data_IF_750980525652
#
_entry.id   IF_750980525652
#
_cell.length_a   1.000
_cell.length_b   1.000
_cell.length_c   1.000
_cell.angle_alpha   90.00
_cell.angle_beta   90.00
_cell.angle_gamma   90.00
#
_symmetry.space_group_name_H-M   'P 1'
#
loop_
_entity.id
_entity.type
_entity.pdbx_description
1 polymer ?
#
# COMPACT_ATOMS: atom_id res chain seq x y z
N UNK A 1 -24.85 0.52 18.86
CA UNK A 1 -23.64 0.12 18.09
C UNK A 1 -23.31 1.17 16.91
N UNK A 2 -22.29 1.56 17.23
CA UNK A 2 -21.61 2.29 15.88
C UNK A 2 -20.91 1.58 15.18
N UNK A 3 -21.41 1.81 14.08
CA UNK A 3 -20.85 1.46 12.45
C UNK A 3 -19.32 1.87 12.13
N UNK A 4 -18.62 0.45 12.48
CA UNK A 4 -17.03 1.08 12.31
C UNK A 4 -16.89 1.22 10.94
N UNK A 5 -16.53 1.73 10.14
CA UNK A 5 -15.93 2.63 8.87
C UNK A 5 -14.96 1.35 8.37
N UNK A 6 -15.11 0.67 7.10
CA UNK A 6 -14.21 -0.31 7.06
C UNK A 6 -12.72 0.68 6.52
N UNK A 7 -11.65 0.50 6.78
CA UNK A 7 -9.90 1.31 6.04
C UNK A 7 -10.27 0.41 4.85
N UNK A 8 -10.74 0.85 3.47
CA UNK A 8 -10.56 0.33 2.67
C UNK A 8 -8.96 1.21 2.47
N UNK A 9 -8.16 0.00 2.40
CA UNK A 9 -6.44 0.07 1.91
C UNK A 9 -6.35 0.24 0.28
N UNK A 10 -5.89 0.61 0.18
CA UNK A 10 -5.09 0.58 -1.55
C UNK A 10 -3.54 -0.17 -1.50
N UNK A 11 -3.65 -1.01 -2.01
CA UNK A 11 -1.99 -1.44 -2.53
C UNK A 11 -2.05 -1.52 -3.79
N UNK A 12 -0.95 -1.57 -4.86
CA UNK A 12 -0.76 -1.43 -6.18
C UNK A 12 0.25 -2.31 -6.25
N UNK A 13 -0.37 -3.17 -7.32
CA UNK A 13 0.67 -4.23 -7.84
C UNK A 13 0.85 -3.79 -9.28
N UNK A 14 2.42 -3.57 -9.73
CA UNK A 14 2.54 -3.08 -11.03
C UNK A 14 3.14 -4.97 -11.76
N UNK A 15 2.80 -5.53 -12.59
CA UNK A 15 2.82 -6.76 -13.18
C UNK A 15 3.32 -6.11 -14.52
N UNK A 16 4.84 -6.83 -15.62
CA UNK A 16 4.77 -6.90 -16.94
C UNK A 16 5.75 -7.69 -17.40
N UNK A 17 5.27 -8.20 -18.51
CA UNK A 17 5.53 -8.64 -18.89
C UNK A 17 5.54 -8.56 -20.30
N UNK A 18 6.22 -9.84 -21.34
CA UNK A 18 6.47 -9.39 -23.00
C UNK A 18 5.26 -10.43 -23.21
N UNK A 19 4.86 -9.89 -24.50
CA UNK A 19 3.46 -10.92 -24.96
C UNK A 19 3.55 -11.99 -25.06
N UNK A 20 4.67 -12.96 -25.19
CA UNK A 20 4.95 -14.19 -25.05
C UNK A 20 4.98 -14.91 -23.65
N UNK A 21 4.49 -13.77 -22.79
CA UNK A 21 5.22 -14.49 -21.10
C UNK A 21 6.60 -15.18 -20.57
N UNK A 22 7.54 -15.48 -21.84
CA UNK A 22 8.30 -16.03 -21.26
C UNK A 22 9.32 -15.16 -20.81
N UNK A 23 9.42 -13.49 -20.82
CA UNK A 23 9.98 -12.86 -19.55
C UNK A 23 8.98 -12.08 -19.10
N UNK A 24 9.15 -12.12 -17.73
CA UNK A 24 8.62 -11.76 -16.75
C UNK A 24 9.72 -10.61 -15.87
N UNK A 25 9.05 -9.22 -15.57
CA UNK A 25 9.80 -8.23 -14.63
C UNK A 25 9.64 -8.43 -13.15
N UNK A 26 10.13 -8.65 -12.30
CA UNK A 26 9.91 -8.69 -11.12
C UNK A 26 8.92 -7.46 -10.85
N UNK A 27 7.74 -7.85 -9.93
CA UNK A 27 6.19 -7.28 -9.75
C UNK A 27 6.87 -6.42 -8.60
N UNK A 28 6.50 -5.22 -8.71
CA UNK A 28 6.42 -4.02 -7.80
C UNK A 28 5.17 -3.56 -7.09
N UNK A 29 5.09 -3.99 -5.74
CA UNK A 29 4.26 -3.31 -4.78
C UNK A 29 4.47 -2.14 -4.57
N UNK A 30 3.34 -1.85 -4.44
CA UNK A 30 3.53 -0.05 -3.83
C UNK A 30 2.36 0.10 -2.75
N UNK A 31 3.09 0.12 -1.74
CA UNK A 31 2.09 0.75 -0.63
C UNK A 31 2.30 2.21 0.09
N UNK A 32 1.40 1.93 0.89
CA UNK A 32 1.27 3.31 1.96
C UNK A 32 2.34 3.44 3.19
N UNK A 33 2.64 2.35 3.76
CA UNK A 33 3.26 2.12 4.52
C UNK A 33 4.32 1.75 4.68
N UNK A 34 5.82 2.30 5.03
CA UNK A 34 7.15 1.69 5.01
C UNK A 34 7.15 -0.04 5.51
N UNK A 35 6.99 -0.36 6.73
CA UNK A 35 6.49 -2.02 6.83
C UNK A 35 5.26 -1.98 6.96
N UNK A 36 4.42 -2.34 6.44
CA UNK A 36 3.10 -3.12 6.77
C UNK A 36 2.75 -4.58 7.41
N UNK A 37 1.72 -4.34 8.32
CA UNK A 37 2.04 -5.00 9.01
C UNK A 37 1.82 -6.47 8.23
N UNK A 38 1.21 -6.85 7.31
CA UNK A 38 1.37 -8.16 6.40
C UNK A 38 2.40 -8.99 6.28
N UNK A 39 3.24 -7.88 5.93
CA UNK A 39 4.83 -8.23 6.15
C UNK A 39 5.92 -8.14 7.31
N UNK A 40 4.74 -8.61 8.20
CA UNK A 40 5.60 -8.68 9.52
C UNK A 40 6.70 -9.75 10.59
N UNK A 41 6.04 -11.02 9.71
CA UNK A 41 6.68 -12.00 9.82
C UNK A 41 6.97 -12.77 8.32
N UNK A 42 7.60 -12.14 7.39
CA UNK A 42 7.42 -12.15 6.03
C UNK A 42 9.18 -11.36 5.90
N UNK A 43 9.95 -11.88 5.93
CA UNK A 43 11.33 -11.44 4.98
C UNK A 43 11.29 -10.90 3.57
N UNK A 44 10.85 -9.68 3.52
CA UNK A 44 10.37 -9.14 1.82
C UNK A 44 11.72 -8.91 0.91
N UNK A 45 13.03 -9.08 1.82
CA UNK A 45 14.10 -9.61 0.60
C UNK A 45 14.44 -11.05 0.38
N UNK A 46 13.40 -11.61 0.99
CA UNK A 46 12.91 -12.95 0.35
C UNK A 46 12.09 -13.50 -1.08
N UNK A 47 11.14 -12.81 -0.75
CA UNK A 47 10.56 -12.35 -1.72
C UNK A 47 10.93 -11.72 -3.25
N UNK A 48 10.74 -12.76 -4.36
CA UNK A 48 10.63 -12.17 -5.94
C UNK A 48 9.89 -11.46 -6.35
N UNK A 49 9.48 -9.66 -5.21
CA UNK A 49 8.67 -8.91 -5.33
C UNK A 49 9.62 -7.77 -4.73
N UNK A 50 9.58 -6.66 -5.33
CA UNK A 50 10.22 -5.15 -5.05
C UNK A 50 9.05 -4.90 -3.78
N UNK A 51 9.65 -4.63 -3.09
CA UNK A 51 8.32 -3.15 -2.15
C UNK A 51 8.68 -1.97 -2.21
N UNK A 52 8.06 -0.94 -2.41
CA UNK A 52 8.24 0.45 -2.17
C UNK A 52 6.96 0.97 -1.61
N UNK A 53 7.11 2.24 -0.66
CA UNK A 53 6.34 3.02 -0.04
C UNK A 53 6.18 4.15 -0.19
N UNK A 54 4.55 4.71 -0.54
CA UNK A 54 4.69 6.19 -1.23
C UNK A 54 4.05 6.84 -0.12
N UNK A 55 4.78 8.20 0.65
CA UNK A 55 4.34 8.78 1.80
C UNK A 55 3.48 9.95 1.50
N UNK A 56 3.75 10.54 -0.15
CA UNK A 56 3.47 11.46 -1.05
C UNK A 56 2.60 11.07 -1.87
N UNK A 57 1.91 9.69 -2.27
CA UNK A 57 1.00 9.73 -3.05
C UNK A 57 -0.40 9.91 -2.66
N UNK A 58 -1.23 10.45 -4.05
CA UNK A 58 -2.45 11.15 -3.93
C UNK A 58 -3.68 9.68 -3.64
N UNK A 59 -3.33 8.65 -3.57
CA UNK A 59 -3.44 7.46 -2.92
C UNK A 59 -4.17 7.23 -1.62
N UNK A 60 -3.19 8.43 -0.21
CA UNK A 60 -3.39 8.46 0.75
C UNK A 60 -4.97 8.70 0.48
N UNK A 61 -5.52 8.27 1.39
CA UNK A 61 -7.21 8.83 2.12
C UNK A 61 -6.72 10.03 2.87
N UNK A 62 -7.63 11.22 2.56
CA UNK A 62 -7.05 12.01 3.77
C UNK A 62 -7.52 12.08 4.84
N UNK A 63 -6.19 12.26 5.60
CA UNK A 63 -6.25 11.94 6.95
C UNK A 63 -7.50 12.46 7.67
N UNK A 64 -8.15 11.71 8.47
CA UNK A 64 -9.73 12.88 9.49
C UNK A 64 -8.69 13.69 9.89
N UNK A 65 -9.62 14.73 9.47
CA UNK A 65 -9.52 16.07 10.63
C UNK A 65 -10.28 15.76 11.83
N UNK A 66 -9.80 15.08 12.96
CA UNK A 66 -10.24 15.13 14.25
C UNK A 66 -11.20 16.02 14.63
N UNK A 67 -12.56 15.89 13.98
CA UNK A 67 -13.29 16.52 14.63
C UNK A 67 -13.67 16.98 16.03
N UNK A 68 -13.49 18.64 15.96
CA UNK A 68 -12.75 18.60 17.51
C UNK A 68 -11.72 19.11 17.83
N UNK A 69 -11.85 20.66 17.65
CA UNK A 69 -11.06 21.93 18.07
C UNK A 69 -11.81 23.05 17.25
N UNK A 70 -12.63 23.44 18.14
CA UNK A 70 -13.35 25.14 17.27
C UNK A 70 -12.01 26.09 17.24
N UNK A 71 -12.14 26.57 16.23
CA UNK A 71 -11.05 27.61 16.23
C UNK A 71 -11.57 28.77 17.32
N UNK A 72 -10.83 29.13 18.43
CA UNK A 72 -10.76 30.15 18.98
C UNK A 72 -11.30 31.99 18.04
#
# INVERSE_FOLDING_TARGET
>A
MARKKKEKVRTTVLLCSNSTGSHKLCPLVIGTSKKPQYFNKINISQLPVIYKNNKKAWMRKPRRRSRGRPRK
#
